data_IF_048553614144
#
_entry.id   IF_048553614144
#
_cell.length_a   1.000
_cell.length_b   1.000
_cell.length_c   1.000
_cell.angle_alpha   90.00
_cell.angle_beta   90.00
_cell.angle_gamma   90.00
#
_symmetry.space_group_name_H-M   'P 1'
#
loop_
_entity.id
_entity.type
_entity.pdbx_description
1 polymer ?
#
# COMPACT_ATOMS: atom_id res chain seq x y z
N UNK A 1 -2.21 -18.36 12.70
CA UNK A 1 -2.40 -17.36 12.85
C UNK A 1 -2.44 -16.94 11.36
N UNK A 2 -3.58 -15.99 10.80
CA UNK A 2 -4.00 -15.37 9.27
C UNK A 2 -4.49 -14.01 9.29
N UNK A 3 -3.33 -13.35 8.75
CA UNK A 3 -3.41 -12.07 8.34
C UNK A 3 -3.70 -11.30 6.95
N UNK A 4 -4.86 -10.85 6.90
CA UNK A 4 -4.78 -10.32 5.39
C UNK A 4 -4.43 -8.85 5.26
N UNK A 5 -3.24 -8.46 4.44
CA UNK A 5 -2.59 -7.50 4.31
C UNK A 5 -3.39 -6.62 2.82
N UNK A 6 -3.55 -5.28 3.46
CA UNK A 6 -4.16 -4.22 1.94
C UNK A 6 -3.04 -2.94 2.03
N UNK A 7 -2.85 -2.42 1.13
CA UNK A 7 -2.13 -1.20 0.96
C UNK A 7 -2.86 -0.66 -0.35
N UNK A 8 -2.27 1.03 0.01
CA UNK A 8 -2.50 2.05 -1.34
C UNK A 8 -3.82 1.63 -2.07
N UNK A 9 -4.34 2.12 -1.39
CA UNK A 9 -6.00 2.00 -1.48
C UNK A 9 -6.08 3.26 -2.57
N UNK A 10 -6.03 4.18 -2.43
CA UNK A 10 -6.02 5.94 -3.11
C UNK A 10 -7.12 6.05 -3.22
N UNK A 11 -8.31 6.24 -2.05
CA UNK A 11 -9.43 6.75 -2.06
C UNK A 11 -10.48 5.93 -3.14
N UNK A 12 -10.14 4.70 -3.60
CA UNK A 12 -10.31 3.81 -4.49
C UNK A 12 -11.35 2.71 -3.61
N UNK A 13 -12.59 3.56 -3.40
CA UNK A 13 -13.57 3.25 -2.16
C UNK A 13 -14.30 1.27 -2.89
N UNK A 14 -14.35 1.86 -3.87
CA UNK A 14 -15.51 0.43 -4.74
C UNK A 14 -14.14 -0.77 -4.50
N UNK A 15 -12.88 -0.75 -4.90
CA UNK A 15 -11.71 -1.52 -4.70
C UNK A 15 -11.62 -2.05 -3.70
N UNK A 16 -11.98 -1.05 -2.48
CA UNK A 16 -11.81 -1.55 -1.35
C UNK A 16 -12.40 -2.19 -0.63
N UNK A 17 -13.99 -2.29 -0.64
CA UNK A 17 -15.19 -2.78 -0.65
C UNK A 17 -15.59 -4.41 -1.01
N UNK A 18 -14.84 -4.49 -2.58
CA UNK A 18 -14.96 -6.18 -2.99
C UNK A 18 -13.32 -6.62 -2.67
N UNK A 19 -12.26 -5.75 -2.24
CA UNK A 19 -11.68 -6.34 -1.48
C UNK A 19 -11.78 -7.46 0.01
N UNK A 20 -12.12 -6.40 1.08
CA UNK A 20 -12.82 -6.80 1.91
C UNK A 20 -14.10 -7.60 1.74
N UNK A 21 -14.84 -7.90 1.31
CA UNK A 21 -15.76 -8.77 1.26
C UNK A 21 -15.36 -10.30 0.49
N UNK A 22 -13.90 -10.31 0.17
CA UNK A 22 -13.54 -11.35 -0.05
C UNK A 22 -12.29 -11.61 0.74
N UNK A 23 -11.75 -10.82 1.60
CA UNK A 23 -11.18 -11.27 3.09
C UNK A 23 -12.14 -11.50 3.63
N UNK A 24 -13.49 -11.28 3.84
CA UNK A 24 -14.51 -11.67 4.84
C UNK A 24 -15.13 -13.03 4.30
N UNK A 25 -15.35 -13.53 2.70
CA UNK A 25 -15.37 -14.68 3.05
C UNK A 25 -14.29 -15.93 2.72
N UNK A 26 -12.85 -15.18 2.50
CA UNK A 26 -11.72 -16.25 3.53
C UNK A 26 -11.89 -16.45 4.51
N UNK A 27 -12.22 -15.70 5.72
CA UNK A 27 -12.01 -15.86 6.74
C UNK A 27 -10.32 -15.87 6.77
N UNK A 28 -10.39 -14.44 8.33
CA UNK A 28 -8.77 -14.11 8.77
C UNK A 28 -8.95 -13.85 9.98
N UNK A 29 -7.77 -13.90 11.05
CA UNK A 29 -7.87 -13.65 12.50
C UNK A 29 -7.98 -11.84 12.31
N UNK A 30 -7.36 -11.43 11.00
CA UNK A 30 -7.00 -9.61 11.07
C UNK A 30 -6.73 -9.36 9.99
N UNK A 31 -7.31 -8.33 9.77
CA UNK A 31 -6.75 -7.34 8.67
C UNK A 31 -5.93 -5.86 9.07
N UNK A 32 -4.93 -5.60 7.95
CA UNK A 32 -4.09 -4.75 8.36
C UNK A 32 -3.79 -3.91 7.39
N UNK A 33 -3.84 -2.85 7.30
CA UNK A 33 -3.68 -1.67 6.20
C UNK A 33 -2.53 -0.62 6.31
N UNK A 34 -1.79 -1.06 5.08
CA UNK A 34 0.02 -0.47 5.18
C UNK A 34 0.31 0.75 4.71
N UNK A 35 -1.40 1.50 4.83
CA UNK A 35 -1.09 3.17 4.28
C UNK A 35 -1.43 3.48 2.87
N UNK A 36 -1.66 4.30 2.75
CA UNK A 36 -1.68 5.21 1.38
C UNK A 36 -3.32 5.08 1.06
N UNK A 37 -4.19 5.75 1.57
CA UNK A 37 -5.75 5.58 2.20
C UNK A 37 -6.30 6.55 1.36
N UNK A 38 -6.37 8.25 0.99
CA UNK A 38 -7.06 8.30 0.58
C UNK A 38 -6.66 9.28 -0.53
N UNK A 39 -5.14 9.37 -0.72
CA UNK A 39 -4.15 10.09 -1.90
C UNK A 39 -4.48 9.73 -3.08
N UNK A 40 -5.78 10.46 -4.24
CA UNK A 40 -6.25 10.35 -5.28
C UNK A 40 -7.79 10.93 -5.80
N UNK A 41 -8.09 10.81 -6.91
CA UNK A 41 -9.19 11.61 -7.37
C UNK A 41 -10.31 10.53 -7.28
N UNK A 42 -10.56 9.86 -6.77
CA UNK A 42 -11.61 9.27 -6.45
C UNK A 42 -12.52 9.29 -5.23
N UNK A 43 -12.48 8.61 -4.24
CA UNK A 43 -13.68 8.82 -3.10
C UNK A 43 -13.00 8.66 -1.96
N UNK A 44 -12.33 10.20 -1.75
CA UNK A 44 -11.26 10.12 -0.28
C UNK A 44 -12.35 9.71 1.28
N UNK A 45 -12.78 10.89 0.55
CA UNK A 45 -13.97 10.99 2.02
C UNK A 45 -14.33 9.81 2.98
N UNK A 46 -14.87 9.20 1.30
CA UNK A 46 -15.62 7.96 1.82
C UNK A 46 -15.23 6.95 2.00
N UNK A 47 -13.98 6.71 1.18
CA UNK A 47 -12.73 5.83 1.81
C UNK A 47 -12.24 6.04 3.46
N UNK A 48 -12.14 7.10 3.78
CA UNK A 48 -11.41 7.54 5.42
C UNK A 48 -12.82 6.97 6.30
N UNK A 49 -14.03 7.47 5.80
CA UNK A 49 -15.06 7.04 6.72
C UNK A 49 -15.06 5.56 7.15
N UNK A 50 -15.29 4.73 5.87
CA UNK A 50 -14.97 3.40 5.78
C UNK A 50 -14.24 2.82 6.58
N UNK A 51 -12.81 3.01 6.67
CA UNK A 51 -11.47 2.32 7.20
C UNK A 51 -11.68 3.06 8.71
N UNK A 52 -11.97 4.41 9.33
CA UNK A 52 -12.12 4.28 10.43
C UNK A 52 -13.76 3.50 11.23
N UNK A 53 -14.34 3.38 10.40
CA UNK A 53 -15.81 2.46 11.15
C UNK A 53 -15.08 1.11 11.12
N UNK A 54 -14.10 0.44 10.36
CA UNK A 54 -13.82 -0.78 10.97
C UNK A 54 -12.72 -1.41 11.66
N UNK A 55 -11.54 0.02 12.19
CA UNK A 55 -11.06 0.04 13.33
C UNK A 55 -10.14 -0.83 13.02
N UNK A 56 -9.21 -1.21 11.90
CA UNK A 56 -8.25 -1.82 11.79
C UNK A 56 -6.84 -1.61 11.89
N UNK A 57 -6.07 -2.43 12.66
CA UNK A 57 -4.48 -2.04 12.54
C UNK A 57 -3.74 -1.44 10.89
N UNK A 58 -3.76 0.01 11.10
CA UNK A 58 -3.21 1.18 10.13
C UNK A 58 -2.32 1.85 10.60
N UNK A 59 -1.36 1.84 9.48
CA UNK A 59 0.11 2.57 9.33
C UNK A 59 -0.64 3.31 8.33
N UNK A 60 0.61 4.89 8.32
CA UNK A 60 -0.06 5.74 7.74
C UNK A 60 1.43 5.14 6.26
N UNK A 61 0.83 5.81 5.55
CA UNK A 61 1.89 5.63 4.17
C UNK A 61 2.56 7.21 3.94
N UNK A 62 3.56 7.32 3.07
CA UNK A 62 4.12 8.86 2.46
C UNK A 62 2.80 9.61 2.25
N UNK A 63 1.79 9.42 1.52
CA UNK A 63 0.66 10.04 1.00
C UNK A 63 -0.13 10.84 2.11
N UNK A 64 -0.38 9.94 3.11
CA UNK A 64 -0.63 10.85 4.71
C UNK A 64 0.01 12.00 5.10
N UNK A 65 1.48 11.36 4.85
CA UNK A 65 2.16 12.95 5.78
C UNK A 65 1.89 13.53 4.90
N UNK A 66 2.22 13.54 3.38
CA UNK A 66 2.04 14.41 2.39
C UNK A 66 0.91 15.68 2.72
N UNK A 67 -0.62 14.58 2.89
CA UNK A 67 -1.97 15.49 3.12
C UNK A 67 -2.13 16.29 4.01
N UNK A 68 -1.23 15.64 5.29
CA UNK A 68 -0.95 16.58 6.49
C UNK A 68 -0.22 17.83 6.34
N UNK A 69 0.75 17.69 5.00
CA UNK A 69 2.25 19.00 5.06
C UNK A 69 1.79 20.09 4.44
N UNK A 70 2.69 20.70 4.16
CA UNK A 70 2.39 22.10 3.40
C UNK A 70 1.71 21.73 2.22
N UNK A 71 0.58 23.18 2.14
CA UNK A 71 -0.48 22.77 0.96
C UNK A 71 0.54 23.19 -0.46
N UNK A 72 1.28 24.51 -0.13
CA UNK A 72 2.13 24.66 -1.84
C UNK A 72 3.00 23.59 -2.10
N UNK A 73 3.36 22.21 -1.24
CA UNK A 73 4.46 21.06 -1.79
C UNK A 73 3.85 20.04 -1.92
N UNK A 74 2.11 19.76 -1.93
CA UNK A 74 1.54 19.06 -2.23
C UNK A 74 1.23 18.66 -3.47
N UNK A 75 1.40 17.28 -3.66
CA UNK A 75 1.41 16.29 -5.04
C UNK A 75 -0.45 16.85 -5.39
N UNK A 76 -1.10 16.79 -6.71
CA UNK A 76 -2.22 16.86 -7.20
C UNK A 76 -2.91 16.23 -6.64
N UNK A 77 -3.17 14.69 -6.31
CA UNK A 77 -3.75 13.95 -5.46
C UNK A 77 -3.86 14.37 -3.97
N UNK A 78 -2.64 14.51 -3.61
CA UNK A 78 -2.84 14.62 -1.72
C UNK A 78 -3.65 16.10 -2.07
N UNK A 79 -3.55 17.12 -2.95
CA UNK A 79 -4.32 18.37 -2.44
C UNK A 79 -5.48 17.85 -2.79
N UNK A 80 -6.12 16.99 -3.97
CA UNK A 80 -7.49 16.33 -4.35
C UNK A 80 -8.10 16.14 -2.56
N UNK A 81 -7.44 14.97 -1.96
CA UNK A 81 -7.91 14.51 -1.21
C UNK A 81 -7.96 15.33 -0.03
N UNK A 82 -7.10 16.36 0.53
CA UNK A 82 -7.17 16.87 1.52
C UNK A 82 -8.35 18.13 1.41
N UNK A 83 -8.69 18.62 0.09
CA UNK A 83 -10.13 19.28 0.32
C UNK A 83 -11.10 18.62 0.57
N UNK A 84 -11.05 16.77 0.31
CA UNK A 84 -12.66 16.59 0.71
C UNK A 84 -12.43 16.15 1.58
N UNK A 85 -11.59 16.12 2.91
CA UNK A 85 -11.28 15.10 4.10
C UNK A 85 -11.71 16.56 4.95
N UNK A 86 -12.70 15.78 5.98
CA UNK A 86 -13.74 16.50 7.17
C UNK A 86 -11.98 16.75 8.10
N UNK A 87 -12.30 17.37 9.14
CA UNK A 87 -11.42 17.80 10.15
C UNK A 87 -11.24 16.56 11.13
N UNK A 88 -12.50 15.83 11.15
CA UNK A 88 -12.09 14.64 11.90
C UNK A 88 -11.22 13.28 11.59
N UNK A 89 -11.45 13.28 9.95
CA UNK A 89 -10.73 12.49 9.38
C UNK A 89 -8.94 12.91 9.22
N UNK A 90 -8.71 14.03 8.92
CA UNK A 90 -7.71 14.62 9.08
C UNK A 90 -6.99 14.42 10.47
N UNK A 91 -7.45 14.79 11.06
CA UNK A 91 -7.10 14.22 12.77
C UNK A 91 -6.76 12.39 12.98
N UNK A 92 -7.72 11.59 12.26
CA UNK A 92 -7.44 10.06 12.18
C UNK A 92 -6.28 9.96 11.80
N UNK A 93 -5.75 10.52 10.06
CA UNK A 93 -4.47 10.47 9.74
C UNK A 93 -3.84 10.67 10.49
N UNK A 94 -3.85 12.09 11.27
CA UNK A 94 -2.28 12.58 11.94
C UNK A 94 -2.06 11.73 13.38
N UNK A 95 -2.90 10.74 13.80
CA UNK A 95 -3.20 9.75 15.15
C UNK A 95 -2.21 8.52 14.70
N UNK A 96 -2.36 8.42 12.99
CA UNK A 96 -1.94 7.36 12.66
C UNK A 96 -0.61 6.90 12.47
N UNK A 97 0.57 6.06 13.13
CA UNK A 97 1.63 5.78 13.32
C UNK A 97 2.14 5.18 11.79
N UNK A 98 3.66 5.83 11.77
CA UNK A 98 4.33 5.22 10.53
C UNK A 98 4.81 4.28 10.30
N UNK A 99 4.93 3.71 12.10
CA UNK A 99 5.13 1.92 11.69
C UNK A 99 4.15 1.00 12.81
N UNK A 100 4.22 -0.32 12.80
CA UNK A 100 3.48 -0.50 13.83
C UNK A 100 3.91 -2.06 14.13
N UNK A 101 4.03 -2.19 15.44
CA UNK A 101 4.51 -3.69 15.71
C UNK A 101 3.24 -4.57 16.02
N UNK A 102 2.69 -5.49 15.13
CA UNK A 102 1.41 -6.06 15.05
C UNK A 102 1.19 -7.13 16.16
N UNK A 103 2.43 -7.80 16.29
CA UNK A 103 2.84 -8.87 17.47
C UNK A 103 4.45 -9.24 17.47
N UNK A 104 5.36 -9.20 18.54
CA UNK A 104 6.66 -9.30 18.58
C UNK A 104 7.26 -9.77 17.46
N UNK A 105 6.71 -10.71 16.74
CA UNK A 105 7.09 -11.39 15.20
C UNK A 105 6.79 -10.63 13.82
N UNK A 106 5.89 -9.74 13.65
CA UNK A 106 5.48 -8.97 12.78
C UNK A 106 5.31 -7.65 12.89
N UNK A 107 6.10 -7.25 11.77
CA UNK A 107 6.37 -5.35 11.60
C UNK A 107 5.85 -4.83 10.35
N UNK A 108 4.83 -4.01 10.53
CA UNK A 108 3.97 -3.46 9.56
C UNK A 108 4.96 -1.72 9.24
N UNK A 109 5.48 -1.45 8.24
CA UNK A 109 6.28 -0.40 7.19
C UNK A 109 5.37 -0.19 6.10
N UNK A 110 5.59 1.11 5.82
CA UNK A 110 4.90 1.61 4.16
C UNK A 110 6.20 1.18 3.03
N UNK A 111 7.05 2.15 3.43
CA UNK A 111 8.58 1.55 2.73
C UNK A 111 9.07 0.48 2.97
N UNK A 112 10.36 1.00 3.68
CA UNK A 112 11.04 0.06 4.70
C UNK A 112 11.15 0.39 5.94
N UNK A 113 11.86 -0.52 6.92
CA UNK A 113 11.93 0.44 8.46
C UNK A 113 11.97 1.64 8.83
N UNK A 114 12.92 2.31 7.82
CA UNK A 114 13.20 3.47 8.04
C UNK A 114 12.96 4.65 7.46
N UNK A 115 11.90 4.39 6.27
CA UNK A 115 11.72 5.66 5.16
C UNK A 115 10.26 5.04 4.32
N UNK A 116 9.66 6.17 4.47
CA UNK A 116 7.98 5.47 3.88
C UNK A 116 8.24 5.95 2.46
N UNK A 117 9.43 6.08 1.89
CA UNK A 117 9.86 6.47 0.34
C UNK A 117 10.32 5.51 -0.59
N UNK A 118 11.17 4.49 0.66
CA UNK A 118 12.43 3.77 -0.14
C UNK A 118 11.73 2.55 -0.63
N UNK A 119 11.11 2.18 -1.90
CA UNK A 119 11.12 0.94 -2.03
C UNK A 119 11.70 -0.56 -1.65
N UNK A 120 11.01 -1.11 -1.00
CA UNK A 120 11.78 -2.34 -0.20
C UNK A 120 11.79 -3.58 -1.05
N UNK A 121 11.12 -4.01 -1.77
CA UNK A 121 11.19 -4.63 -2.72
C UNK A 121 11.14 -5.16 -4.57
N UNK A 122 11.28 -3.69 -4.30
CA UNK A 122 11.58 -3.49 -5.93
C UNK A 122 12.77 -2.10 -6.24
N UNK A 123 13.92 -1.97 -7.21
CA UNK A 123 14.57 -0.78 -7.12
C UNK A 123 14.68 -0.06 -8.35
N UNK A 124 14.63 1.08 -8.51
CA UNK A 124 14.70 1.95 -9.54
C UNK A 124 16.38 2.25 -10.00
N UNK A 125 16.24 2.24 -11.34
CA UNK A 125 18.04 2.30 -11.84
C UNK A 125 17.41 3.36 -12.83
N UNK A 126 18.91 3.75 -13.08
CA UNK A 126 18.76 4.63 -14.96
C UNK A 126 17.96 4.09 -16.17
N UNK A 127 17.57 2.13 -15.69
CA UNK A 127 16.79 1.76 -16.81
C UNK A 127 15.35 1.63 -16.70
N UNK A 128 14.95 2.22 -15.26
CA UNK A 128 13.90 2.02 -14.98
C UNK A 128 13.76 1.17 -13.71
N UNK A 129 12.65 0.49 -13.19
CA UNK A 129 12.15 -0.36 -11.92
C UNK A 129 12.43 -1.56 -12.46
N UNK A 130 13.04 -2.45 -11.64
CA UNK A 130 13.15 -3.52 -11.24
C UNK A 130 12.46 -4.28 -9.97
N UNK A 131 12.78 -5.86 -9.69
CA UNK A 131 12.59 -6.37 -8.54
C UNK A 131 14.07 -6.23 -7.79
N UNK A 132 13.98 -5.86 -6.32
CA UNK A 132 15.00 -5.69 -5.69
C UNK A 132 16.20 -7.35 -5.76
N UNK A 133 17.37 -7.14 -5.48
CA UNK A 133 18.19 -8.18 -5.41
C UNK A 133 18.08 -8.41 -3.98
N UNK A 134 18.35 -9.97 -3.20
CA UNK A 134 18.56 -10.64 -2.30
C UNK A 134 19.44 -9.34 -1.32
N UNK A 135 20.11 -9.03 -1.62
CA UNK A 135 21.70 -8.04 -0.97
C UNK A 135 20.97 -7.04 -0.89
N UNK A 136 20.14 -6.54 -1.51
CA UNK A 136 19.08 -4.66 -1.27
C UNK A 136 18.72 -5.06 -0.26
N UNK A 137 17.38 -5.99 -0.61
CA UNK A 137 16.76 -6.13 0.61
C UNK A 137 17.13 -6.26 1.94
N UNK A 138 18.18 -7.15 1.96
CA UNK A 138 18.56 -7.31 3.19
C UNK A 138 19.79 -5.98 3.88
N UNK A 139 19.95 -5.26 2.97
CA UNK A 139 20.60 -3.67 3.37
C UNK A 139 19.78 -2.75 4.20
N UNK A 140 18.32 -3.25 3.50
CA UNK A 140 17.17 -1.78 3.64
C UNK A 140 16.03 -2.67 4.98
N UNK A 141 16.47 -3.93 4.87
CA UNK A 141 16.02 -4.86 6.17
C UNK A 141 16.40 -4.32 7.75
N UNK A 142 17.40 -3.55 7.48
CA UNK A 142 18.07 -3.05 8.63
C UNK A 142 16.90 -1.96 9.91
N UNK A 143 16.82 -1.92 10.97
CA UNK A 143 16.10 -1.12 11.73
C UNK A 143 17.17 0.32 12.23
N UNK A 144 16.20 1.12 12.61
CA UNK A 144 16.81 2.49 13.43
C UNK A 144 16.56 2.09 14.98
N UNK A 145 16.85 3.26 15.57
CA UNK A 145 16.71 3.68 17.33
C UNK A 145 15.52 4.31 17.32
N UNK A 146 14.66 4.06 16.26
CA UNK A 146 13.38 4.39 15.98
C UNK A 146 12.40 3.17 16.11
N UNK A 147 12.96 2.17 15.00
CA UNK A 147 12.06 1.23 14.22
C UNK A 147 13.22 -0.32 14.67
N UNK A 148 12.51 -0.94 15.73
CA UNK A 148 13.11 -2.20 16.08
C UNK A 148 12.87 -3.36 14.99
N UNK A 149 13.93 -3.94 14.51
CA UNK A 149 13.54 -4.78 13.86
C UNK A 149 14.20 -6.56 14.17
N UNK A 150 15.13 -6.67 15.29
CA UNK A 150 14.93 -7.75 15.75
C UNK A 150 13.58 -7.94 16.01
N UNK A 151 13.81 -9.77 15.97
CA UNK A 151 12.34 -10.66 16.21
C UNK A 151 11.48 -10.81 15.11
N UNK A 152 11.31 -9.63 14.43
CA UNK A 152 10.49 -9.50 13.18
C UNK A 152 10.94 -10.88 11.97
N UNK A 153 9.79 -11.73 12.60
CA UNK A 153 10.17 -12.90 11.38
C UNK A 153 9.56 -12.32 9.94
N UNK A 154 8.18 -11.49 10.30
CA UNK A 154 7.33 -11.03 8.87
C UNK A 154 7.23 -9.60 9.28
N UNK A 155 7.74 -8.91 7.80
CA UNK A 155 7.51 -7.77 7.47
C UNK A 155 6.59 -7.16 6.14
N UNK A 156 5.74 -6.29 6.60
CA UNK A 156 4.37 -6.38 5.66
C UNK A 156 4.79 -4.66 5.38
N UNK A 157 4.85 -4.66 3.97
CA UNK A 157 5.29 -3.45 3.28
C UNK A 157 4.18 -3.25 2.26
N UNK A 158 4.40 -1.77 1.81
CA UNK A 158 3.49 -1.22 0.64
C UNK A 158 4.16 0.10 -0.35
N UNK A 159 3.44 0.31 -0.93
CA UNK A 159 4.09 1.69 -1.69
C UNK A 159 4.38 1.97 -3.05
N UNK A 160 5.26 0.39 -3.66
CA UNK A 160 5.33 0.17 -5.08
C UNK A 160 3.79 -0.32 -5.59
N UNK A 161 3.03 -0.71 -5.01
CA UNK A 161 1.60 -1.86 -5.74
C UNK A 161 2.00 -2.56 -6.24
N UNK A 162 3.41 -3.34 -6.34
CA UNK A 162 3.71 -4.63 -6.75
C UNK A 162 3.83 -5.60 -5.84
N UNK A 163 2.58 -6.68 -6.18
CA UNK A 163 2.43 -7.93 -5.17
C UNK A 163 4.00 -8.64 -5.36
N UNK A 164 4.27 -9.03 -4.12
CA UNK A 164 6.19 -9.58 -4.34
C UNK A 164 5.89 -10.08 -2.84
N UNK A 165 6.56 -11.03 -2.33
CA UNK A 165 6.93 -11.72 -1.62
C UNK A 165 8.94 -12.13 -1.62
N UNK A 166 9.72 -12.03 -0.16
CA UNK A 166 10.77 -12.31 -0.40
C UNK A 166 11.41 -13.08 0.87
N UNK A 167 12.24 -13.87 0.87
CA UNK A 167 12.25 -14.78 2.05
C UNK A 167 13.76 -14.14 2.23
N UNK A 168 14.13 -13.75 2.97
CA UNK A 168 15.74 -13.33 3.45
C UNK A 168 16.93 -15.06 3.77
N UNK A 169 17.82 -14.69 4.03
CA UNK A 169 18.70 -15.92 4.16
C UNK A 169 18.50 -15.89 5.91
N UNK A 170 18.11 -15.13 6.67
CA UNK A 170 18.59 -15.40 8.25
C UNK A 170 16.38 -15.65 8.71
N UNK A 171 15.93 -16.13 6.96
CA UNK A 171 14.59 -16.67 7.48
C UNK A 171 13.40 -15.94 7.30
N UNK A 172 13.44 -14.60 7.65
CA UNK A 172 12.43 -13.19 7.26
C UNK A 172 11.72 -13.01 6.13
N UNK A 173 10.40 -12.89 5.81
CA UNK A 173 9.89 -13.08 5.21
C UNK A 173 9.25 -11.56 5.07
N UNK A 174 9.23 -11.05 3.55
CA UNK A 174 8.98 -9.51 3.51
C UNK A 174 7.69 -9.55 2.16
N UNK A 175 6.66 -9.05 3.09
CA UNK A 175 5.25 -9.13 1.93
C UNK A 175 5.18 -7.86 1.43
N UNK A 176 4.55 -7.74 -0.01
CA UNK A 176 3.92 -6.28 -0.42
C UNK A 176 2.68 -6.83 -0.90
N UNK A 177 1.93 -6.55 -0.51
CA UNK A 177 0.24 -7.09 -1.19
C UNK A 177 0.17 -6.68 -2.37
N UNK A 178 0.99 -5.44 -2.87
CA UNK A 178 0.11 -4.80 -4.03
C UNK A 178 -0.51 -3.56 -3.59
N UNK A 179 -1.09 -3.04 -4.39
CA UNK A 179 -1.90 -2.04 -4.08
C UNK A 179 -3.59 -2.22 -4.57
N UNK A 180 -4.58 -2.05 -3.58
CA UNK A 180 -6.26 -1.74 -3.30
C UNK A 180 -6.09 -1.37 -5.14
N UNK A 181 -6.30 0.19 -4.40
CA UNK A 181 -6.69 1.34 -5.38
C UNK A 181 -6.18 1.53 -6.59
N UNK A 182 -4.63 1.54 -7.20
CA UNK A 182 -4.11 2.10 -8.17
C UNK A 182 -3.00 0.76 -8.47
N UNK A 183 -3.41 0.32 -10.24
CA UNK A 183 -2.60 -1.16 -10.38
C UNK A 183 -0.92 -0.13 -11.11
N UNK A 184 -0.99 0.52 -11.40
CA UNK A 184 -0.13 1.44 -12.01
C UNK A 184 0.35 2.71 -11.83
N UNK A 185 1.28 3.44 -11.98
CA UNK A 185 1.64 4.39 -12.13
C UNK A 185 3.72 4.83 -12.77
N UNK A 186 3.25 5.93 -13.02
CA UNK A 186 4.70 6.55 -13.12
C UNK A 186 5.43 7.23 -12.08
N UNK A 187 6.74 7.81 -11.79
CA UNK A 187 7.50 8.73 -11.21
C UNK A 187 9.11 8.79 -11.42
N UNK A 188 9.69 10.07 -11.44
CA UNK A 188 10.59 10.35 -11.43
C UNK A 188 11.68 10.20 -10.48
N UNK A 189 11.31 9.99 -9.24
CA UNK A 189 12.02 10.03 -8.44
C UNK A 189 12.85 9.15 -7.89
N UNK A 190 14.53 9.82 -8.67
CA UNK A 190 15.69 9.29 -8.38
C UNK A 190 16.08 8.90 -9.94
N UNK A 191 15.11 8.09 -10.79
CA UNK A 191 14.87 8.24 -12.25
C UNK A 191 13.89 7.80 -12.46
N UNK A 192 13.56 7.93 -13.71
CA UNK A 192 12.36 7.99 -14.11
C UNK A 192 11.89 6.52 -14.55
N UNK A 193 10.40 6.24 -13.88
CA UNK A 193 10.41 4.53 -14.05
C UNK A 193 8.45 4.51 -14.13
N UNK A 194 8.24 3.11 -14.48
CA UNK A 194 7.16 2.66 -14.21
C UNK A 194 6.86 1.52 -13.32
N UNK A 195 5.76 1.43 -12.18
CA UNK A 195 5.43 0.55 -11.69
C UNK A 195 3.85 0.25 -12.68
N UNK A 196 4.00 -1.01 -12.53
CA UNK A 196 2.58 -1.64 -13.34
C UNK A 196 2.31 -3.61 -13.19
N UNK A 197 1.16 -3.46 -12.98
CA UNK A 197 0.55 -4.61 -12.49
C UNK A 197 0.08 -5.39 -13.99
N UNK A 198 0.12 -4.67 -14.93
CA UNK A 198 -0.40 -5.51 -15.96
C UNK A 198 -2.37 -5.56 -16.26
N UNK A 199 -2.94 -6.12 -15.17
CA UNK A 199 -4.39 -6.15 -15.16
C UNK A 199 -4.72 -5.43 -13.76
N UNK A 200 -6.17 -4.75 -14.21
CA UNK A 200 -6.93 -3.81 -12.94
C UNK A 200 -7.44 -4.30 -11.84
N UNK A 201 -6.93 -5.48 -11.45
CA UNK A 201 -7.45 -6.42 -10.42
C UNK A 201 -6.74 -5.89 -9.42
N UNK A 202 -7.68 -5.52 -8.18
CA UNK A 202 -7.55 -5.15 -6.76
C UNK A 202 -6.73 -6.23 -6.15
N UNK A 203 -5.58 -5.53 -5.59
CA UNK A 203 -4.56 -6.52 -5.05
C UNK A 203 -4.46 -6.58 -3.17
N UNK A 204 -4.30 -7.77 -2.95
CA UNK A 204 -4.25 -8.09 -1.47
C UNK A 204 -3.12 -9.26 -1.11
N UNK A 205 -3.03 -10.03 0.50
CA UNK A 205 -2.25 -10.87 0.46
C UNK A 205 -2.83 -11.61 1.46
N UNK A 206 -3.14 -12.63 1.88
CA UNK A 206 -3.09 -13.72 3.01
C UNK A 206 -1.91 -14.13 3.30
N UNK A 207 -1.49 -13.77 4.54
CA UNK A 207 -0.08 -14.66 5.28
C UNK A 207 -0.47 -15.39 6.07
N UNK A 208 0.18 -16.40 6.41
CA UNK A 208 -0.45 -17.42 7.35
C UNK A 208 1.11 -18.15 8.08
N UNK A 209 0.87 -18.42 9.57
CA UNK A 209 2.00 -18.62 10.30
C UNK A 209 1.59 -20.24 9.61
N UNK A 210 2.67 -21.06 9.96
CA UNK A 210 2.68 -22.50 9.49
C UNK A 210 2.73 -23.24 11.36
N UNK A 211 2.33 -24.28 11.54
CA UNK A 211 2.37 -25.40 12.48
C UNK A 211 4.56 -24.99 13.50
N UNK A 212 4.58 -25.27 11.94
CA UNK A 212 6.10 -24.74 12.19
C UNK A 212 6.91 -23.06 12.67
N UNK A 213 5.94 -22.44 12.62
CA UNK A 213 6.46 -21.12 13.47
C UNK A 213 6.95 -20.45 11.61
N UNK A 214 6.71 -20.93 10.44
CA UNK A 214 7.04 -20.31 9.27
C UNK A 214 5.52 -19.84 9.03
N UNK A 215 6.19 -18.18 8.37
CA UNK A 215 5.37 -17.58 7.27
C UNK A 215 5.48 -18.21 5.79
N UNK A 216 4.32 -17.68 5.27
CA UNK A 216 3.71 -17.94 3.88
C UNK A 216 2.97 -16.97 3.43
N UNK A 217 3.02 -16.64 2.27
CA UNK A 217 1.88 -15.49 2.02
C UNK A 217 1.65 -16.15 0.50
N UNK A 218 0.02 -15.67 0.30
CA UNK A 218 -0.77 -15.82 -1.01
C UNK A 218 -0.94 -14.58 -1.50
N UNK A 219 -0.63 -13.99 -2.51
CA UNK A 219 -1.12 -12.61 -3.32
C UNK A 219 -2.75 -13.31 -3.90
N UNK A 220 -3.77 -12.59 -4.16
CA UNK A 220 -5.25 -12.31 -4.50
C UNK A 220 -5.31 -11.09 -5.32
N UNK A 221 -5.98 -11.70 -6.29
CA UNK A 221 -6.70 -10.64 -7.67
C UNK A 221 -7.94 -10.66 -7.43
N UNK A 222 -8.75 -9.49 -6.80
CA UNK A 222 -9.76 -9.14 -7.01
C UNK A 222 -10.53 -8.37 -8.25
N UNK A 223 -11.71 -9.06 -8.53
CA UNK A 223 -12.47 -7.97 -9.76
C UNK A 223 -13.22 -6.99 -9.09
N UNK A 224 -13.59 -5.66 -9.10
CA UNK A 224 -14.22 -4.98 -8.96
C UNK A 224 -14.49 -3.72 -10.09
N UNK A 225 -15.62 -2.87 -9.76
CA UNK A 225 -15.92 -2.02 -11.07
C UNK A 225 -15.11 -0.96 -11.54
N UNK A 226 -13.97 -1.57 -11.86
CA UNK A 226 -12.75 -0.26 -12.62
C UNK A 226 -13.24 0.63 -13.31
N UNK A 227 -14.53 0.28 -14.38
CA UNK A 227 -14.54 1.28 -15.11
C UNK A 227 -15.34 2.30 -14.20
N UNK A 228 -16.11 2.44 -13.44
CA UNK A 228 -17.01 3.86 -12.48
C UNK A 228 -15.12 3.81 -11.57
N UNK A 229 -14.91 3.31 -11.45
CA UNK A 229 -12.99 4.28 -11.20
C UNK A 229 -12.73 5.17 -11.81
N UNK A 230 -12.13 4.68 -13.07
CA UNK A 230 -11.91 5.58 -14.32
C UNK A 230 -12.57 6.42 -15.01
N UNK A 231 -14.47 6.23 -14.87
CA UNK A 231 -14.89 7.38 -14.64
C UNK A 231 -14.73 8.81 -13.98
N UNK A 232 -14.83 8.19 -12.95
CA UNK A 232 -14.64 8.92 -11.40
C UNK A 232 -13.07 9.53 -11.59
N UNK A 233 -12.55 8.94 -11.74
CA UNK A 233 -11.03 9.85 -11.66
C UNK A 233 -10.99 10.94 -12.87
N UNK A 234 -11.54 10.40 -14.63
CA UNK A 234 -11.89 11.57 -15.57
C UNK A 234 -12.34 12.50 -14.95
N UNK A 235 -13.86 12.30 -14.19
CA UNK A 235 -14.33 13.49 -13.67
C UNK A 235 -13.81 14.09 -13.08
N UNK A 236 -13.08 13.88 -12.04
CA UNK A 236 -11.90 14.90 -11.03
C UNK A 236 -10.63 15.30 -11.50
N UNK A 237 -11.07 15.48 -12.92
CA UNK A 237 -9.54 16.05 -13.49
C UNK A 237 -8.18 14.92 -13.68
N UNK A 238 -8.50 14.18 -13.67
CA UNK A 238 -7.33 13.06 -14.01
C UNK A 238 -7.40 11.94 -14.95
N UNK A 239 -7.39 12.26 -15.89
CA UNK A 239 -7.47 11.79 -17.26
C UNK A 239 -6.15 10.72 -17.22
N UNK A 240 -5.15 10.56 -16.64
CA UNK A 240 -4.01 9.87 -16.71
C UNK A 240 -4.11 8.62 -15.93
N UNK A 241 -5.01 8.96 -14.80
CA UNK A 241 -5.15 7.58 -14.24
C UNK A 241 -6.49 6.53 -14.91
N UNK A 242 -6.81 7.00 -16.07
CA UNK A 242 -8.06 5.99 -17.11
C UNK A 242 -7.52 5.05 -17.35
N UNK A 243 -6.40 4.96 -17.91
CA UNK A 243 -5.75 3.77 -18.59
C UNK A 243 -5.15 2.89 -17.23
N UNK A 244 -4.54 3.38 -16.23
CA UNK A 244 -4.01 2.62 -15.25
C UNK A 244 -5.02 1.80 -14.56
N UNK A 245 -6.39 2.68 -14.19
CA UNK A 245 -7.41 2.03 -13.79
C UNK A 245 -7.75 0.71 -14.34
N UNK A 246 -7.90 0.99 -15.70
CA UNK A 246 -8.59 -0.17 -16.78
C UNK A 246 -7.78 -1.29 -16.79
N UNK A 247 -6.56 -1.31 -17.16
CA UNK A 247 -5.37 -2.10 -17.47
C UNK A 247 -4.69 -2.19 -16.74
N UNK A 248 -4.29 -1.83 -15.82
CA UNK A 248 -3.08 -1.77 -14.92
C UNK A 248 -1.77 -1.21 -15.57
N UNK A 249 -1.84 -0.94 -16.30
CA UNK A 249 -0.53 -0.79 -17.06
C UNK A 249 -0.55 1.34 -17.26
N UNK A 250 0.47 2.27 -17.12
CA UNK A 250 0.84 3.58 -17.67
C UNK A 250 0.39 3.63 -19.01
N UNK A 251 0.51 4.27 -20.01
CA UNK A 251 -0.08 5.11 -21.39
C UNK A 251 1.61 4.72 -21.79
N UNK A 252 2.03 4.69 -22.90
CA UNK A 252 3.48 4.79 -23.69
C UNK A 252 3.64 6.43 -24.03
#
# INVERSE_FOLDING_TARGET
MRIAAISDIHGNLGALDAVLDDIARRGVDVTVNLGDIVSGHLQPRATAQRLMALDLPTIRGNHERQVLGDPVRMGVSDAFARAQLLPEQLAWIAALPATLRLRKDVLLVHGTPTSDLVYFLDSVTPQGSRAATREEVEERAVGSDAVDVVDAALILCGHTHMPRSMRLADGRLIVNPGSVGLQAYDDDHGHPHVMQNGTPHARYAIIEQGVDGAWTAQHHAVEYDWEQAARLALANGRPDWVLPLRTGCVGA
#
